data_IF_752530654593
#
_entry.id   IF_752530654593
#
_cell.length_a   1.000
_cell.length_b   1.000
_cell.length_c   1.000
_cell.angle_alpha   90.00
_cell.angle_beta   90.00
_cell.angle_gamma   90.00
#
_symmetry.space_group_name_H-M   'P 1'
#
loop_
_entity.id
_entity.type
_entity.pdbx_description
1 polymer ?
#
# COMPACT_ATOMS: atom_id res chain seq x y z
N UNK A 1 13.29 -17.69 -4.12
CA UNK A 1 14.59 -17.84 -3.13
C UNK A 1 13.93 -17.13 -1.59
N UNK A 2 13.78 -16.00 -2.21
CA UNK A 2 13.27 -15.07 -0.86
C UNK A 2 11.85 -15.41 0.00
N UNK A 3 11.30 -15.96 -0.65
CA UNK A 3 9.74 -16.31 -0.29
C UNK A 3 10.12 -17.68 0.41
N UNK A 4 11.36 -18.49 0.32
CA UNK A 4 11.25 -19.73 1.12
C UNK A 4 12.55 -19.32 2.41
N UNK A 5 13.13 -17.95 2.37
CA UNK A 5 13.85 -17.72 3.28
C UNK A 5 12.79 -17.40 4.29
N UNK A 6 12.27 -16.19 4.36
CA UNK A 6 10.85 -15.91 4.57
C UNK A 6 10.40 -16.99 5.47
N UNK A 7 9.70 -17.90 4.87
CA UNK A 7 8.93 -19.13 5.24
C UNK A 7 9.76 -20.01 6.69
N UNK A 8 11.02 -20.37 6.51
CA UNK A 8 11.77 -20.72 7.30
C UNK A 8 12.02 -20.00 8.57
N UNK A 9 12.28 -17.96 8.61
CA UNK A 9 12.57 -17.68 9.43
C UNK A 9 11.44 -17.36 10.56
N UNK A 10 9.97 -17.50 9.72
CA UNK A 10 8.60 -17.28 10.14
C UNK A 10 8.40 -18.73 11.20
N UNK A 11 8.71 -19.72 10.50
CA UNK A 11 8.40 -21.16 11.49
C UNK A 11 9.48 -20.87 12.57
N UNK A 12 10.86 -20.99 12.29
CA UNK A 12 12.01 -20.65 13.34
C UNK A 12 11.53 -19.69 14.96
N UNK A 13 11.09 -18.47 14.43
CA UNK A 13 10.17 -17.39 15.42
C UNK A 13 9.14 -17.98 16.47
N UNK A 14 7.92 -18.80 15.50
CA UNK A 14 7.19 -19.65 15.79
C UNK A 14 7.45 -20.61 16.62
N UNK A 15 8.19 -21.31 16.27
CA UNK A 15 8.81 -22.52 17.46
C UNK A 15 9.47 -22.13 18.38
N UNK A 16 10.12 -20.86 18.26
CA UNK A 16 10.89 -19.87 19.50
C UNK A 16 10.02 -19.44 20.25
N UNK A 17 9.08 -19.10 19.67
CA UNK A 17 8.06 -18.33 20.63
C UNK A 17 7.02 -19.56 21.86
N UNK A 18 7.08 -20.55 20.86
CA UNK A 18 6.16 -21.79 21.42
C UNK A 18 6.88 -22.66 22.57
N UNK A 19 8.03 -22.55 22.36
CA UNK A 19 8.85 -23.54 23.39
C UNK A 19 9.29 -22.27 24.42
N UNK A 20 9.60 -21.36 24.16
CA UNK A 20 9.86 -20.18 25.23
C UNK A 20 8.22 -20.18 26.26
N UNK A 21 7.08 -20.43 25.68
CA UNK A 21 5.87 -20.75 26.18
C UNK A 21 5.52 -21.93 27.38
N UNK A 22 5.92 -22.84 26.43
CA UNK A 22 5.97 -23.82 27.63
C UNK A 22 6.58 -24.21 28.23
N UNK A 23 8.13 -23.94 28.09
CA UNK A 23 9.01 -23.54 29.35
C UNK A 23 8.18 -22.19 30.44
N UNK A 24 8.03 -21.31 30.28
CA UNK A 24 7.47 -20.40 31.68
C UNK A 24 6.11 -21.24 31.96
N UNK A 25 5.28 -21.66 31.19
CA UNK A 25 3.93 -22.31 31.49
C UNK A 25 4.75 -23.84 32.67
N UNK A 26 5.23 -24.32 31.76
CA UNK A 26 6.18 -25.39 32.81
C UNK A 26 6.70 -25.48 34.18
N UNK A 27 6.85 -24.12 34.23
CA UNK A 27 7.75 -23.70 35.82
C UNK A 27 6.75 -23.16 36.15
N UNK A 28 5.10 -22.50 35.73
CA UNK A 28 4.72 -21.54 36.91
C UNK A 28 3.50 -22.69 37.74
N UNK A 29 3.72 -24.08 38.02
CA UNK A 29 3.03 -24.93 38.77
C UNK A 29 3.44 -24.63 40.15
N UNK A 30 3.41 -22.96 40.80
CA UNK A 30 3.16 -22.66 42.06
C UNK A 30 1.92 -22.48 42.45
N UNK A 31 1.04 -22.68 43.25
CA UNK A 31 -0.08 -22.84 43.90
C UNK A 31 -0.46 -21.43 44.27
N UNK A 32 0.57 -20.68 45.00
CA UNK A 32 0.06 -19.25 45.45
C UNK A 32 1.42 -18.27 44.59
N UNK A 33 1.08 -17.27 43.97
CA UNK A 33 2.23 -16.52 42.82
C UNK A 33 2.65 -15.65 44.40
N UNK A 34 3.73 -15.48 44.51
CA UNK A 34 4.43 -14.58 45.42
C UNK A 34 4.26 -13.15 44.77
N UNK A 35 3.46 -12.33 46.18
CA UNK A 35 3.61 -11.05 45.58
C UNK A 35 4.77 -9.60 45.43
N UNK A 36 6.06 -10.64 45.74
CA UNK A 36 6.97 -9.87 44.83
C UNK A 36 7.43 -10.55 43.58
N UNK A 37 7.30 -11.57 43.12
CA UNK A 37 7.37 -11.95 42.06
C UNK A 37 6.53 -11.05 41.02
N UNK A 38 5.26 -11.09 41.52
CA UNK A 38 4.33 -10.38 40.91
C UNK A 38 4.37 -9.11 40.92
N UNK A 39 5.16 -7.99 41.50
CA UNK A 39 5.43 -6.72 41.49
C UNK A 39 6.80 -6.94 40.40
N UNK A 40 8.05 -7.98 40.40
CA UNK A 40 8.99 -8.03 39.80
C UNK A 40 8.10 -8.23 37.81
N UNK A 41 7.34 -8.59 38.09
CA UNK A 41 6.90 -8.88 36.25
C UNK A 41 6.16 -7.46 35.76
N UNK A 42 5.37 -6.92 36.70
CA UNK A 42 5.05 -5.92 36.52
C UNK A 42 5.96 -4.39 36.23
N UNK A 43 6.73 -4.32 37.13
CA UNK A 43 8.37 -3.77 36.57
C UNK A 43 8.72 -3.79 35.40
N UNK A 44 9.24 -5.59 34.99
CA UNK A 44 9.64 -5.48 33.75
C UNK A 44 8.72 -5.13 32.93
N UNK A 45 7.04 -5.81 32.61
CA UNK A 45 6.24 -5.32 31.86
C UNK A 45 6.66 -3.99 31.48
N UNK A 46 6.20 -2.66 32.29
CA UNK A 46 6.38 -1.06 32.42
C UNK A 46 7.13 -0.98 31.78
N UNK A 47 8.63 -1.40 31.74
CA UNK A 47 10.15 -1.06 31.27
C UNK A 47 9.93 -1.86 30.00
N UNK A 48 9.49 -2.96 29.52
CA UNK A 48 9.55 -3.28 27.98
C UNK A 48 8.42 -2.54 27.22
N UNK A 49 7.28 -1.94 27.74
CA UNK A 49 6.56 -1.11 27.08
C UNK A 49 6.64 0.28 26.50
N UNK A 50 7.89 0.82 27.99
CA UNK A 50 8.55 2.07 27.39
C UNK A 50 9.48 2.07 26.39
N UNK A 51 9.82 1.13 26.54
CA UNK A 51 11.48 1.32 25.51
C UNK A 51 10.99 0.86 24.14
N UNK A 52 9.36 -0.22 24.21
CA UNK A 52 8.68 -0.11 23.20
C UNK A 52 7.97 0.83 22.21
N UNK A 53 7.65 1.50 23.06
CA UNK A 53 6.91 2.67 22.55
C UNK A 53 7.98 3.97 22.17
N UNK A 54 9.41 3.97 22.99
CA UNK A 54 10.32 4.94 22.45
C UNK A 54 10.75 4.30 21.74
N UNK A 55 10.75 2.63 20.66
CA UNK A 55 11.34 2.55 19.69
C UNK A 55 10.12 2.85 18.62
N UNK A 56 9.09 2.97 18.92
CA UNK A 56 8.13 2.50 18.14
C UNK A 56 8.11 4.64 17.63
N UNK A 57 8.07 5.37 18.91
CA UNK A 57 7.99 6.72 18.45
C UNK A 57 9.17 7.22 17.42
N UNK A 58 10.51 6.52 17.60
CA UNK A 58 11.87 6.84 17.14
C UNK A 58 11.35 6.93 15.36
N UNK A 59 11.32 5.46 15.54
CA UNK A 59 11.24 4.90 14.10
C UNK A 59 10.13 6.18 13.29
N UNK A 60 8.74 6.69 13.75
CA UNK A 60 7.57 6.85 13.02
C UNK A 60 8.14 8.34 12.68
N UNK A 61 9.17 8.99 13.89
CA UNK A 61 9.78 10.28 13.43
C UNK A 61 10.76 10.26 12.38
N UNK A 62 11.70 9.15 12.08
CA UNK A 62 12.45 8.84 11.18
C UNK A 62 11.95 8.67 9.92
N UNK A 63 10.56 8.17 9.94
CA UNK A 63 10.02 7.95 8.79
C UNK A 63 9.17 8.96 8.58
N UNK A 64 8.77 9.43 9.39
CA UNK A 64 7.92 10.72 9.01
C UNK A 64 8.76 11.62 8.53
N UNK A 65 9.97 12.48 9.13
CA UNK A 65 11.11 13.24 8.59
C UNK A 65 11.83 12.52 7.41
N UNK A 66 11.74 11.48 6.73
CA UNK A 66 12.35 10.85 6.15
C UNK A 66 11.83 11.70 4.22
N UNK A 67 12.59 12.77 3.84
CA UNK A 67 11.74 12.86 2.45
C UNK A 67 11.90 12.20 1.18
N UNK A 68 12.75 11.01 1.52
CA UNK A 68 12.39 9.84 0.65
C UNK A 68 10.77 9.34 0.38
N UNK A 69 9.90 9.16 1.54
CA UNK A 69 8.60 8.99 0.84
C UNK A 69 8.04 9.37 -0.07
N UNK A 70 7.27 8.35 -0.92
CA UNK A 70 6.80 9.09 -2.25
C UNK A 70 5.49 10.00 -2.09
N UNK A 71 5.44 10.27 -0.87
CA UNK A 71 4.39 11.25 -0.43
C UNK A 71 4.38 12.67 -0.73
N UNK A 72 6.08 12.86 -0.37
CA UNK A 72 6.67 14.25 -0.35
C UNK A 72 7.64 14.36 -2.06
N UNK A 73 7.70 13.40 -2.20
CA UNK A 73 8.23 13.69 -3.81
C UNK A 73 6.96 14.01 -4.73
N UNK A 74 5.98 13.44 -4.40
CA UNK A 74 4.38 14.03 -5.44
C UNK A 74 4.07 15.14 -5.39
N UNK A 75 4.25 15.64 -4.54
CA UNK A 75 3.82 17.12 -4.07
C UNK A 75 5.00 18.48 -4.39
N UNK A 76 6.05 17.78 -4.99
CA UNK A 76 7.14 18.90 -4.86
C UNK A 76 7.70 19.16 -6.36
N UNK A 77 7.18 18.24 -7.30
CA UNK A 77 7.41 18.38 -8.87
C UNK A 77 6.66 18.80 -9.70
N UNK A 78 5.61 19.96 -10.33
CA UNK A 78 4.73 20.12 -11.39
C UNK A 78 5.14 18.69 -12.14
N UNK A 79 4.12 18.11 -12.97
CA UNK A 79 3.56 17.01 -13.36
C UNK A 79 3.50 17.71 -14.88
N UNK A 80 4.25 17.11 -15.89
CA UNK A 80 4.36 17.01 -17.07
C UNK A 80 3.53 17.25 -17.83
N UNK A 81 2.80 16.09 -17.69
CA UNK A 81 1.28 15.33 -18.57
C UNK A 81 -0.01 15.22 -17.30
N UNK A 82 -0.65 15.80 -17.45
CA UNK A 82 -2.23 15.03 -16.68
C UNK A 82 -3.30 14.62 -17.12
N UNK A 83 -3.58 13.52 -16.83
CA UNK A 83 -4.86 12.35 -16.99
C UNK A 83 -5.54 12.72 -16.07
N UNK A 84 -7.01 13.40 -16.77
CA UNK A 84 -8.41 13.04 -15.97
C UNK A 84 -9.01 11.77 -15.62
N UNK A 85 -9.30 11.11 -14.80
CA UNK A 85 -9.48 9.78 -14.96
C UNK A 85 -11.09 9.78 -13.82
N UNK A 86 -12.02 9.47 -14.69
CA UNK A 86 -13.34 9.41 -14.07
C UNK A 86 -13.80 7.75 -14.23
N UNK A 87 -14.03 7.08 -12.87
CA UNK A 87 -14.91 5.73 -12.79
C UNK A 87 -16.57 5.66 -13.03
N UNK A 88 -17.24 4.92 -13.31
CA UNK A 88 -18.36 4.54 -13.34
C UNK A 88 -18.80 3.18 -13.08
N UNK A 89 -19.68 2.70 -12.92
CA UNK A 89 -19.88 1.16 -13.66
C UNK A 89 -19.89 0.62 -14.14
N UNK A 90 -19.46 -0.09 -15.30
CA UNK A 90 -18.17 -0.46 -14.69
C UNK A 90 -17.12 -0.68 -15.87
N UNK A 91 -17.04 1.13 -16.06
CA UNK A 91 -15.62 1.86 -17.02
C UNK A 91 -15.12 3.23 -16.41
N UNK A 92 -14.02 2.75 -17.30
CA UNK A 92 -12.79 4.16 -16.64
C UNK A 92 -12.86 4.83 -18.03
N UNK A 93 -14.04 6.26 -17.81
CA UNK A 93 -13.00 7.18 -18.69
C UNK A 93 -11.98 8.12 -18.72
N UNK A 94 -10.97 8.22 -19.74
CA UNK A 94 -9.68 8.92 -19.21
C UNK A 94 -10.18 10.07 -20.03
N UNK A 95 -9.31 11.69 -19.82
CA UNK A 95 -9.40 12.48 -20.62
C UNK A 95 -7.56 13.26 -20.05
N UNK A 96 -7.25 13.52 -21.74
CA UNK A 96 -5.92 14.18 -21.86
C UNK A 96 -5.79 15.94 -21.28
N UNK A 97 -4.98 16.40 -21.16
CA UNK A 97 -4.45 17.49 -21.00
C UNK A 97 -5.54 18.71 -22.47
N UNK A 98 -5.64 18.20 -23.47
CA UNK A 98 -6.30 18.46 -24.96
C UNK A 98 -8.04 18.09 -24.84
N UNK A 99 -8.61 17.59 -23.56
CA UNK A 99 -9.57 17.34 -23.30
C UNK A 99 -10.25 16.15 -24.36
N UNK A 100 -9.38 15.69 -25.19
CA UNK A 100 -9.68 14.64 -26.01
C UNK A 100 -9.50 13.01 -24.92
N UNK A 101 -11.11 12.38 -24.72
CA UNK A 101 -11.65 11.30 -24.20
C UNK A 101 -11.46 10.24 -25.22
N UNK A 102 -10.54 8.96 -24.40
CA UNK A 102 -10.45 8.37 -24.51
C UNK A 102 -9.88 6.59 -23.48
N UNK A 103 -10.50 5.80 -24.25
CA UNK A 103 -10.64 4.27 -23.26
C UNK A 103 -9.32 3.92 -23.48
N UNK A 104 -8.10 4.85 -24.17
CA UNK A 104 -7.36 4.15 -25.07
C UNK A 104 -6.10 5.03 -25.18
N UNK A 105 -5.70 6.05 -23.79
CA UNK A 105 -5.12 7.56 -23.82
C UNK A 105 -3.16 6.71 -24.28
N UNK A 106 -2.89 7.51 -24.96
CA UNK A 106 -1.60 7.89 -25.23
C UNK A 106 -0.76 8.66 -23.68
N UNK A 107 0.19 8.07 -23.64
CA UNK A 107 1.63 8.68 -22.52
C UNK A 107 2.56 8.87 -22.96
N UNK A 108 3.32 10.40 -22.98
CA UNK A 108 4.63 10.05 -23.27
C UNK A 108 5.79 9.55 -22.41
N UNK A 109 6.35 8.63 -22.81
CA UNK A 109 7.62 7.50 -22.27
C UNK A 109 8.19 8.58 -21.10
N UNK A 110 8.89 8.47 -20.00
CA UNK A 110 10.11 8.70 -19.33
C UNK A 110 9.78 10.19 -18.99
N UNK A 111 8.34 10.36 -19.04
CA UNK A 111 7.79 11.91 -18.13
C UNK A 111 6.61 11.43 -16.69
N UNK A 112 6.78 12.60 -16.06
CA UNK A 112 5.63 12.41 -14.92
C UNK A 112 4.37 12.53 -15.14
N UNK A 113 4.00 11.71 -15.27
CA UNK A 113 1.99 11.77 -15.37
C UNK A 113 1.48 11.68 -14.06
N UNK A 114 0.97 12.54 -13.83
CA UNK A 114 -0.45 12.94 -12.94
C UNK A 114 -1.97 12.53 -13.10
N UNK A 115 -2.57 11.69 -12.44
CA UNK A 115 -3.75 10.68 -12.49
C UNK A 115 -4.66 11.57 -11.50
N UNK A 116 -5.41 12.34 -12.08
CA UNK A 116 -6.23 12.89 -11.25
C UNK A 116 -7.69 11.80 -11.46
N UNK A 117 -8.03 11.20 -10.14
CA UNK A 117 -8.97 10.16 -10.02
C UNK A 117 -10.17 10.53 -9.40
N UNK A 118 -11.01 10.36 -10.10
CA UNK A 118 -12.76 10.54 -8.97
C UNK A 118 -13.42 9.35 -9.66
N UNK A 119 -14.72 9.21 -8.94
CA UNK A 119 -16.21 8.08 -9.31
C UNK A 119 -17.06 9.54 -9.10
N UNK A 120 -17.73 8.66 -10.32
CA UNK A 120 -19.57 9.05 -10.52
C UNK A 120 -20.49 8.63 -9.87
N UNK A 121 -19.96 7.39 -8.99
CA UNK A 121 -20.91 6.42 -8.78
C UNK A 121 -20.50 5.86 -7.36
N UNK A 122 -19.55 4.42 -6.88
CA UNK A 122 -19.23 4.29 -6.13
C UNK A 122 -17.53 4.64 -5.66
N UNK A 123 -17.26 3.60 -4.59
CA UNK A 123 -15.37 3.36 -4.63
C UNK A 123 -15.41 2.56 -6.06
N UNK A 124 -14.35 2.91 -6.56
CA UNK A 124 -13.46 1.95 -7.45
C UNK A 124 -11.85 2.16 -7.02
N UNK A 125 -10.91 1.08 -7.06
CA UNK A 125 -9.16 1.07 -7.26
C UNK A 125 -8.51 1.37 -8.39
N UNK A 126 -8.00 2.41 -8.75
CA UNK A 126 -7.67 2.53 -9.87
C UNK A 126 -6.16 1.83 -9.74
N UNK A 127 -5.79 0.78 -10.63
CA UNK A 127 -4.65 -0.07 -10.09
C UNK A 127 -4.08 -0.01 -12.01
N UNK A 128 -2.69 0.59 -11.95
CA UNK A 128 -1.91 0.31 -13.31
C UNK A 128 -0.94 -1.00 -12.96
N UNK A 129 -1.01 -1.60 -14.43
CA UNK A 129 -0.35 -2.85 -14.39
C UNK A 129 0.55 -2.99 -15.36
N UNK A 130 1.91 -3.80 -15.43
CA UNK A 130 2.60 -3.63 -16.68
C UNK A 130 1.98 -4.91 -17.26
N UNK A 131 2.45 -5.09 -18.71
CA UNK A 131 2.26 -6.62 -19.43
C UNK A 131 2.99 -8.02 -18.97
N UNK A 132 3.54 -7.80 -17.27
CA UNK A 132 3.74 -9.18 -17.15
C UNK A 132 2.70 -9.32 -15.84
N UNK A 133 1.44 -8.73 -15.44
CA UNK A 133 0.72 -8.70 -14.87
C UNK A 133 1.33 -7.90 -13.08
N UNK A 134 2.48 -6.80 -12.96
CA UNK A 134 3.12 -6.41 -11.97
C UNK A 134 2.31 -5.49 -11.84
N UNK A 135 1.48 -5.13 -10.41
CA UNK A 135 0.87 -3.68 -10.01
C UNK A 135 2.01 -2.85 -9.81
N UNK A 136 1.94 -1.72 -10.90
CA UNK A 136 3.23 -0.64 -10.47
C UNK A 136 3.04 0.80 -9.52
N UNK A 137 1.45 1.03 -10.06
CA UNK A 137 0.77 2.54 -9.01
C UNK A 137 -0.58 2.04 -8.90
N UNK A 138 -1.34 2.90 -7.54
CA UNK A 138 -2.26 2.31 -7.12
C UNK A 138 -3.21 3.49 -6.32
N UNK A 139 -4.26 3.86 -7.26
CA UNK A 139 -5.21 5.01 -6.00
C UNK A 139 -6.44 4.71 -5.89
N UNK A 140 -7.14 5.39 -4.83
CA UNK A 140 -8.77 4.88 -5.00
C UNK A 140 -9.36 6.08 -5.92
N UNK A 141 -10.55 5.20 -6.58
CA UNK A 141 -11.59 6.65 -7.31
C UNK A 141 -13.19 6.45 -6.52
N UNK A 142 -13.26 7.92 -5.73
CA UNK A 142 -13.93 8.11 -4.67
C UNK A 142 -14.97 8.52 -4.82
N UNK A 143 -16.14 8.77 -5.05
CA UNK A 143 -17.45 9.70 -5.30
C UNK A 143 -17.23 10.64 -4.03
N UNK A 144 -16.96 12.26 -4.68
CA UNK A 144 -17.21 13.62 -4.00
C UNK A 144 -15.70 13.79 -3.91
N UNK A 145 -14.55 13.04 -3.98
CA UNK A 145 -13.29 13.30 -4.05
C UNK A 145 -12.36 13.07 -5.02
N UNK A 146 -11.00 13.55 -4.75
CA UNK A 146 -10.39 13.72 -5.90
C UNK A 146 -9.10 13.09 -5.79
N UNK A 147 -8.67 12.06 -5.51
CA UNK A 147 -7.06 11.97 -5.60
C UNK A 147 -5.90 12.07 -7.09
N UNK A 148 -4.68 11.97 -6.36
CA UNK A 148 -4.02 12.13 -7.57
C UNK A 148 -2.54 10.94 -7.09
N UNK A 149 -2.27 10.69 -8.51
CA UNK A 149 -1.08 9.38 -8.46
C UNK A 149 -0.39 9.77 -9.66
N UNK A 150 0.80 9.93 -8.94
CA UNK A 150 2.08 10.41 -10.12
C UNK A 150 2.61 9.05 -10.28
N UNK A 151 2.87 8.69 -11.46
CA UNK A 151 4.02 7.87 -12.15
C UNK A 151 4.91 8.29 -13.44
N UNK A 152 5.65 7.29 -13.05
CA UNK A 152 6.78 7.63 -14.55
C UNK A 152 6.95 6.31 -15.19
N UNK A 153 6.37 6.16 -16.78
CA UNK A 153 6.39 5.34 -17.60
C UNK A 153 8.31 4.80 -18.07
N UNK A 154 9.17 4.40 -17.50
CA UNK A 154 10.17 4.26 -18.48
C UNK A 154 10.22 3.57 -19.40
N UNK A 155 9.66 2.79 -19.47
CA UNK A 155 9.17 1.79 -21.04
C UNK A 155 8.30 2.10 -21.65
N UNK A 156 8.15 2.12 -23.45
CA UNK A 156 7.16 2.50 -24.05
C UNK A 156 6.50 0.98 -24.04
N UNK A 157 5.21 0.91 -24.36
CA UNK A 157 4.39 -0.28 -24.06
C UNK A 157 2.52 -0.02 -23.77
N UNK A 158 2.16 -1.36 -23.78
CA UNK A 158 0.89 -0.86 -23.03
C UNK A 158 0.76 -1.61 -21.76
N UNK A 159 0.17 -0.67 -21.23
CA UNK A 159 -0.44 -1.42 -19.75
C UNK A 159 -1.70 -0.97 -18.93
N UNK A 160 -2.07 -1.81 -18.40
CA UNK A 160 -3.37 -2.10 -18.44
C UNK A 160 -4.06 -1.47 -16.88
N UNK A 161 -5.05 -1.01 -16.67
CA UNK A 161 -5.79 -0.50 -16.10
C UNK A 161 -6.71 -1.34 -15.50
N UNK A 162 -7.28 -1.98 -14.29
CA UNK A 162 -7.74 -2.44 -13.52
C UNK A 162 -8.73 -1.78 -12.24
N UNK A 163 -9.80 -2.61 -12.35
CA UNK A 163 -10.92 -1.97 -11.04
C UNK A 163 -10.10 -3.27 -9.74
N UNK A 164 -9.38 -2.24 -8.96
CA UNK A 164 -9.13 -2.90 -7.44
C UNK A 164 -9.84 -3.14 -6.15
N UNK A 165 -10.96 -2.47 -6.66
CA UNK A 165 -12.39 -2.24 -5.49
C UNK A 165 -13.58 -2.87 -5.71
N UNK A 166 -13.62 -3.89 -4.95
CA UNK A 166 -15.11 -4.31 -5.60
C UNK A 166 -16.50 -3.38 -5.62
N UNK A 167 -16.68 -3.26 -6.62
CA UNK A 167 -17.60 -2.05 -7.63
C UNK A 167 -19.14 -2.71 -8.08
N UNK A 168 -19.50 -3.93 -7.79
CA UNK A 168 -20.41 -4.95 -8.20
C UNK A 168 -19.95 -5.83 -9.08
N UNK A 169 -21.45 -6.13 -9.65
CA UNK A 169 -21.53 -7.91 -10.36
C UNK A 169 -20.34 -7.99 -11.13
N UNK A 170 -20.11 -6.89 -12.14
CA UNK A 170 -19.18 -6.85 -13.64
C UNK A 170 -17.95 -6.10 -12.91
N UNK A 171 -17.53 -6.24 -12.22
CA UNK A 171 -16.15 -5.57 -11.43
C UNK A 171 -14.76 -6.24 -11.80
N UNK A 172 -14.95 -7.43 -12.56
CA UNK A 172 -13.74 -8.22 -13.33
C UNK A 172 -14.05 -7.88 -14.50
N UNK A 173 -14.60 -7.15 -15.08
CA UNK A 173 -14.67 -6.88 -16.25
C UNK A 173 -14.63 -5.33 -16.22
N UNK A 174 -14.36 -4.40 -15.00
CA UNK A 174 -13.95 -3.25 -15.58
C UNK A 174 -12.43 -3.01 -15.93
N UNK A 175 -12.13 -2.86 -16.82
CA UNK A 175 -10.27 -2.32 -17.46
C UNK A 175 -10.40 -2.07 -18.61
N UNK A 176 -9.25 -1.41 -18.63
CA UNK A 176 -8.92 -0.65 -20.14
C UNK A 176 -7.36 -0.49 -20.33
N UNK A 177 -7.02 0.36 -20.91
CA UNK A 177 -5.51 0.08 -21.77
C UNK A 177 -4.99 1.42 -21.29
N UNK A 178 -3.64 1.91 -21.29
CA UNK A 178 -3.08 2.81 -21.90
C UNK A 178 -1.93 2.32 -22.27
N UNK A 179 -1.63 3.12 -23.41
CA UNK A 179 -0.46 3.20 -24.04
C UNK A 179 0.51 4.30 -23.97
N UNK A 180 1.90 3.77 -23.97
CA UNK A 180 2.96 4.67 -23.99
C UNK A 180 3.74 4.63 -24.83
N UNK A 181 4.26 5.59 -25.04
CA UNK A 181 5.16 6.08 -26.37
C UNK A 181 6.14 6.77 -26.28
#
# INVERSE_FOLDING_TARGET
MIALYAAVITLAVVVLIVLLGVVFTSRSRSTEPDQSVIAGLYKIRTVYFVVLLGIIFVLLFVTLSSQKLPYHETQSKKAEFIVNVKSAIFFWTMTDSSGKKNNNIVIPSNKEVEFVVTSDDVNHGFGIYDSGGQLLAQTQAMPGYTNRLRYSFEKGGVYHVMCMEFCGTDHHKMFTKLTVK
#
